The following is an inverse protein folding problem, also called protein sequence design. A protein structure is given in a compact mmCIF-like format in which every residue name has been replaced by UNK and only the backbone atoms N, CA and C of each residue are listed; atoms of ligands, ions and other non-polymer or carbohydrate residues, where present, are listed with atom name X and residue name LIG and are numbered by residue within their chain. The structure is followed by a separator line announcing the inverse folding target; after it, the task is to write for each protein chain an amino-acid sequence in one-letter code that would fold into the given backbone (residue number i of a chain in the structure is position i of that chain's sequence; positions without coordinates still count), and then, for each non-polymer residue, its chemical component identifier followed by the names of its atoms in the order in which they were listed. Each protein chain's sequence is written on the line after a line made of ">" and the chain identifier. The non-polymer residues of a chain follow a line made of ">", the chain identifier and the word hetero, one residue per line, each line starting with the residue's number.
data_IF_385491705517
#
_entry.id   IF_385491705517
#
_cell.length_a   1.000
_cell.length_b   1.000
_cell.length_c   1.000
_cell.angle_alpha   90.00
_cell.angle_beta   90.00
_cell.angle_gamma   90.00
#
_symmetry.space_group_name_H-M   'P 1'
#
loop_
_entity.id
_entity.type
_entity.pdbx_description
1 polymer ?
#
# COMPACT_ATOMS: atom_id res chain seq x y z
N UNK A 1 7.70 -3.50 56.93
CA UNK A 1 6.93 -4.13 56.33
C UNK A 1 6.35 -3.35 55.25
N UNK A 2 5.31 -2.09 55.09
CA UNK A 2 4.49 -1.21 53.86
C UNK A 2 5.52 -0.50 53.31
N UNK A 3 6.32 0.03 53.73
CA UNK A 3 6.92 1.58 53.31
C UNK A 3 8.29 0.59 52.50
N UNK A 4 9.15 -0.99 52.97
CA UNK A 4 10.04 -1.66 52.29
C UNK A 4 9.44 -2.53 50.95
N UNK A 5 8.03 -2.35 51.28
CA UNK A 5 7.53 -2.90 49.79
C UNK A 5 7.38 -1.63 48.57
N UNK A 6 6.42 -0.81 49.23
CA UNK A 6 6.25 0.40 48.22
C UNK A 6 7.77 0.81 47.46
N UNK A 7 8.89 0.52 48.48
CA UNK A 7 10.25 0.88 47.61
C UNK A 7 10.87 -0.06 46.80
N UNK A 8 10.34 -1.46 47.01
CA UNK A 8 10.76 -2.48 46.00
C UNK A 8 10.24 -2.56 44.65
N UNK A 9 8.59 -2.49 45.34
CA UNK A 9 7.76 -2.28 43.75
C UNK A 9 8.20 -1.28 42.86
N UNK A 10 8.37 0.49 43.66
CA UNK A 10 9.55 1.11 42.93
C UNK A 10 10.93 1.06 41.86
N UNK A 11 11.68 0.44 43.08
CA UNK A 11 12.55 -0.06 41.67
C UNK A 11 12.31 -0.66 41.05
N UNK A 12 11.65 -2.04 40.80
CA UNK A 12 11.42 -2.83 39.88
C UNK A 12 10.61 -2.23 38.52
N UNK A 13 9.37 -1.23 39.07
CA UNK A 13 9.07 -0.44 37.75
C UNK A 13 10.17 0.44 37.12
N UNK A 14 11.14 0.65 37.88
CA UNK A 14 12.12 1.71 37.28
C UNK A 14 12.70 0.42 36.56
N UNK A 15 13.33 -0.61 37.02
CA UNK A 15 14.28 -1.33 36.12
C UNK A 15 13.54 -2.01 35.04
N UNK A 16 12.22 -2.11 34.90
CA UNK A 16 10.80 -2.23 33.79
C UNK A 16 11.34 -1.62 32.94
N UNK A 17 10.90 -0.38 33.21
CA UNK A 17 11.03 0.84 32.69
C UNK A 17 12.17 0.90 31.36
N UNK A 18 13.47 0.79 32.21
CA UNK A 18 14.94 0.97 31.15
C UNK A 18 14.97 -0.37 30.11
N UNK A 19 14.62 -1.08 30.43
CA UNK A 19 14.66 -2.44 29.77
C UNK A 19 13.60 -2.71 28.50
N UNK A 20 12.53 -1.81 28.47
CA UNK A 20 11.69 -1.57 27.20
C UNK A 20 12.27 -0.15 26.61
N UNK A 21 12.24 -0.55 25.00
CA UNK A 21 12.61 0.25 23.63
C UNK A 21 11.51 1.65 24.10
N UNK A 22 10.33 1.44 23.99
CA UNK A 22 9.43 1.94 24.14
C UNK A 22 9.93 3.81 25.14
N UNK A 23 10.66 3.08 26.26
CA UNK A 23 11.03 3.98 27.43
C UNK A 23 12.19 4.73 27.64
N UNK A 24 13.14 3.82 26.33
CA UNK A 24 14.49 4.57 26.36
C UNK A 24 15.08 5.17 25.25
N UNK A 25 14.55 4.96 23.60
CA UNK A 25 14.40 5.39 22.78
C UNK A 25 13.89 6.82 22.62
N UNK A 26 14.05 7.64 21.65
CA UNK A 26 13.45 8.93 21.54
C UNK A 26 12.17 8.24 20.93
N UNK A 27 11.41 9.15 21.45
CA UNK A 27 9.98 8.69 21.52
C UNK A 27 9.43 9.05 20.06
N UNK A 28 9.67 10.27 19.44
CA UNK A 28 9.61 10.57 18.40
C UNK A 28 9.76 9.47 17.25
N UNK A 29 11.22 9.44 17.36
CA UNK A 29 11.60 7.95 16.03
C UNK A 29 10.55 7.09 16.18
N UNK A 30 10.48 6.64 17.28
CA UNK A 30 9.45 5.12 17.81
C UNK A 30 8.21 5.26 17.38
N UNK A 31 7.63 6.41 17.97
CA UNK A 31 6.26 6.82 16.99
C UNK A 31 6.23 6.87 15.56
N UNK A 32 7.05 7.37 15.01
CA UNK A 32 7.17 7.63 13.78
C UNK A 32 7.34 6.52 12.57
N UNK A 33 7.65 5.35 13.17
CA UNK A 33 7.22 4.40 12.56
C UNK A 33 5.78 3.54 12.38
N UNK A 34 4.89 3.98 13.18
CA UNK A 34 3.54 3.68 13.89
C UNK A 34 2.67 4.84 12.71
N UNK A 35 3.25 5.68 13.15
CA UNK A 35 2.68 7.23 11.90
C UNK A 35 2.76 7.43 11.02
N UNK A 36 3.91 6.78 10.54
CA UNK A 36 4.06 7.24 9.05
C UNK A 36 3.84 6.27 8.15
N UNK A 37 3.45 6.59 6.74
CA UNK A 37 2.35 5.97 5.59
C UNK A 37 3.10 5.97 4.76
N UNK A 38 2.99 4.93 3.60
CA UNK A 38 3.95 4.45 2.32
C UNK A 38 2.48 5.49 1.55
N UNK A 39 2.67 6.62 1.07
CA UNK A 39 1.82 7.40 0.03
C UNK A 39 2.36 7.35 -1.76
N UNK A 40 1.52 7.51 -2.55
CA UNK A 40 1.76 7.61 -3.52
C UNK A 40 1.95 8.96 -4.03
N UNK A 41 3.10 9.35 -4.09
CA UNK A 41 3.39 11.01 -5.16
C UNK A 41 2.99 11.16 -6.69
N UNK A 42 3.66 10.57 -7.00
CA UNK A 42 3.22 10.40 -8.84
C UNK A 42 3.09 9.11 -9.64
N UNK A 43 2.83 9.44 -10.63
CA UNK A 43 2.93 8.37 -11.32
C UNK A 43 3.42 9.24 -13.08
N UNK A 44 3.57 7.53 -13.49
CA UNK A 44 4.29 7.95 -15.33
C UNK A 44 3.79 6.93 -15.94
N UNK A 45 3.22 7.09 -16.91
CA UNK A 45 2.63 6.13 -18.18
C UNK A 45 3.70 6.43 -19.54
N UNK A 46 3.80 4.95 -19.79
CA UNK A 46 4.84 5.06 -21.11
C UNK A 46 4.28 4.14 -22.20
N UNK A 47 3.77 4.36 -22.82
CA UNK A 47 4.12 5.58 -24.44
C UNK A 47 3.06 7.04 -23.72
N UNK A 48 2.79 7.51 -24.56
CA UNK A 48 1.64 8.32 -24.31
C UNK A 48 0.41 8.52 -24.03
N UNK A 49 -0.41 9.12 -22.99
CA UNK A 49 -1.93 8.85 -23.09
C UNK A 49 -2.60 9.54 -23.73
N UNK A 50 -3.82 9.86 -23.64
CA UNK A 50 -4.56 10.68 -23.74
C UNK A 50 -5.88 10.65 -22.80
N UNK A 51 -6.52 11.75 -22.83
CA UNK A 51 -7.80 12.06 -21.98
C UNK A 51 -8.93 12.24 -22.26
N UNK A 52 -10.09 11.62 -21.83
CA UNK A 52 -11.13 10.86 -22.90
C UNK A 52 -12.10 12.90 -22.00
N UNK A 53 -13.28 13.10 -22.49
CA UNK A 53 -13.87 14.31 -22.05
C UNK A 53 -14.78 14.14 -20.78
N UNK A 54 -14.68 12.99 -20.44
CA UNK A 54 -15.23 12.81 -18.75
C UNK A 54 -13.75 13.09 -17.86
N UNK A 55 -12.64 13.22 -18.52
CA UNK A 55 -10.93 13.60 -17.47
C UNK A 55 -10.46 12.19 -17.53
N UNK A 56 -10.92 11.13 -17.88
CA UNK A 56 -10.24 9.73 -18.00
C UNK A 56 -8.88 9.52 -18.68
N UNK A 57 -7.88 9.27 -18.02
CA UNK A 57 -6.71 8.84 -18.98
C UNK A 57 -6.96 7.48 -19.84
N UNK A 58 -6.18 7.17 -21.00
CA UNK A 58 -6.86 6.63 -21.62
C UNK A 58 -5.30 6.39 -22.60
N UNK A 59 -5.03 4.78 -22.51
CA UNK A 59 -3.65 3.96 -22.91
C UNK A 59 -3.86 3.22 -24.31
N UNK A 60 -3.00 3.30 -25.24
CA UNK A 60 -3.46 2.69 -26.69
C UNK A 60 -3.19 1.58 -26.44
N UNK A 61 -3.85 0.22 -27.12
CA UNK A 61 -4.55 -0.92 -26.94
C UNK A 61 -3.20 -1.76 -27.91
N UNK A 62 -2.61 -0.81 -28.95
CA UNK A 62 -1.82 -1.39 -30.06
C UNK A 62 -0.43 -1.88 -29.48
N UNK A 63 -0.18 -1.78 -28.50
CA UNK A 63 0.91 -2.72 -27.67
C UNK A 63 1.01 -2.19 -26.16
N UNK A 64 2.55 -2.75 -25.58
CA UNK A 64 2.68 -2.83 -23.98
C UNK A 64 2.28 -1.64 -23.88
N UNK A 65 1.78 -1.35 -22.65
CA UNK A 65 1.93 0.16 -21.80
C UNK A 65 2.36 -0.14 -19.89
N UNK A 66 3.20 0.25 -19.52
CA UNK A 66 4.18 0.74 -18.88
C UNK A 66 3.27 1.79 -17.50
N UNK A 67 2.60 1.33 -16.76
CA UNK A 67 2.64 2.20 -15.11
C UNK A 67 3.22 1.99 -14.41
N UNK A 68 3.64 3.74 -13.98
CA UNK A 68 4.92 3.06 -12.78
C UNK A 68 4.30 4.47 -11.78
N UNK A 69 4.13 3.88 -10.44
CA UNK A 69 3.27 4.24 -9.61
C UNK A 69 5.27 5.23 -8.54
N UNK A 70 4.64 6.29 -7.94
CA UNK A 70 6.01 6.98 -7.37
C UNK A 70 5.42 6.76 -6.09
N UNK A 71 6.29 5.72 -4.64
CA UNK A 71 5.93 5.83 -3.45
C UNK A 71 7.10 6.54 -2.88
N UNK A 72 6.62 7.26 -2.24
CA UNK A 72 6.76 8.12 -0.51
C UNK A 72 7.19 6.86 0.58
N UNK A 73 8.32 6.16 0.66
CA UNK A 73 8.51 5.32 2.09
C UNK A 73 9.31 5.60 2.74
N UNK A 74 9.45 6.73 3.76
CA UNK A 74 10.59 7.40 4.76
C UNK A 74 10.93 6.28 5.52
N UNK A 75 10.66 5.21 6.12
CA UNK A 75 10.20 4.07 6.60
C UNK A 75 11.15 2.66 6.22
N UNK A 76 11.51 2.49 4.84
CA UNK A 76 11.32 1.55 4.27
C UNK A 76 10.65 0.07 4.50
N UNK A 77 9.80 0.50 4.82
CA UNK A 77 7.98 -0.72 4.56
C UNK A 77 8.43 -1.49 3.48
N UNK A 78 8.51 -2.41 3.80
CA UNK A 78 8.16 -3.84 2.63
C UNK A 78 6.98 -3.89 2.37
N UNK A 79 7.06 -3.43 1.11
CA UNK A 79 5.86 -3.62 0.07
C UNK A 79 5.57 -4.91 -0.26
N UNK A 80 4.59 -5.62 -0.18
CA UNK A 80 3.75 -6.54 -1.03
C UNK A 80 3.02 -6.20 -1.86
N UNK A 81 3.29 -6.55 -3.06
CA UNK A 81 2.45 -6.70 -4.66
C UNK A 81 1.69 -7.81 -4.02
N UNK A 82 0.28 -7.76 -4.49
CA UNK A 82 -0.97 -8.59 -4.34
C UNK A 82 -0.02 -9.50 -5.18
N UNK A 83 -0.43 -10.71 -5.08
CA UNK A 83 0.87 -11.89 -6.03
C UNK A 83 -0.82 -11.96 -7.40
N UNK A 84 -0.25 -13.08 -8.47
CA UNK A 84 -1.19 -12.93 -9.68
C UNK A 84 -2.55 -13.21 -8.73
N UNK A 85 -3.06 -14.11 -7.66
CA UNK A 85 -4.33 -13.91 -7.79
C UNK A 85 -5.73 -13.33 -8.33
N UNK A 86 -6.51 -13.06 -8.74
CA UNK A 86 -7.35 -12.05 -9.36
C UNK A 86 -7.93 -11.38 -7.94
N UNK A 87 -8.02 -12.38 -6.82
CA UNK A 87 -8.84 -11.76 -5.61
C UNK A 87 -7.70 -10.79 -5.32
N UNK A 88 -6.34 -10.85 -5.13
CA UNK A 88 -5.71 -9.83 -4.61
C UNK A 88 -4.84 -8.97 -5.33
N UNK A 89 -4.60 -9.22 -6.84
CA UNK A 89 -4.54 -8.39 -7.88
C UNK A 89 -5.66 -7.17 -8.34
N UNK A 90 -6.99 -7.60 -8.25
CA UNK A 90 -8.29 -7.00 -7.54
C UNK A 90 -7.95 -6.27 -7.01
N UNK A 91 -7.29 -6.08 -5.92
CA UNK A 91 -7.05 -4.67 -4.96
C UNK A 91 -6.63 -3.72 -5.67
N UNK A 92 -5.82 -3.57 -6.50
CA UNK A 92 -4.87 -2.86 -7.42
C UNK A 92 -4.95 -2.29 -8.29
N UNK A 93 -5.42 -3.29 -9.17
CA UNK A 93 -6.10 -3.47 -10.80
C UNK A 93 -7.20 -4.09 -10.56
N UNK A 94 -8.25 -3.48 -11.18
CA UNK A 94 -9.73 -3.81 -11.53
C UNK A 94 -10.26 -3.27 -12.67
N UNK A 95 -11.05 -4.23 -13.01
CA UNK A 95 -11.70 -3.59 -14.36
C UNK A 95 -13.48 -3.81 -13.90
N UNK A 96 -14.15 -2.82 -13.80
CA UNK A 96 -15.78 -2.27 -13.42
C UNK A 96 -15.96 -3.39 -15.48
N UNK A 97 -17.30 -3.87 -14.33
CA UNK A 97 -17.76 -4.60 -15.63
C UNK A 97 -17.31 -5.92 -16.23
N UNK A 98 -16.28 -6.63 -15.38
CA UNK A 98 -16.03 -7.49 -15.78
C UNK A 98 -15.92 -8.84 -15.01
N UNK A 99 -16.42 -9.79 -15.17
CA UNK A 99 -16.73 -10.97 -14.01
C UNK A 99 -17.04 -12.28 -15.10
N UNK A 100 -15.69 -13.29 -15.14
CA UNK A 100 -14.71 -13.06 -13.74
C UNK A 100 -13.70 -12.23 -14.27
N UNK A 101 -12.51 -11.16 -13.37
CA UNK A 101 -11.84 -10.62 -13.80
C UNK A 101 -10.52 -11.01 -14.49
N UNK A 102 -9.85 -10.40 -15.43
CA UNK A 102 -8.92 -10.95 -16.30
C UNK A 102 -7.36 -11.80 -15.60
N UNK A 103 -7.07 -12.42 -15.67
CA UNK A 103 -6.00 -12.92 -15.05
C UNK A 103 -4.39 -12.62 -15.68
N UNK A 104 -3.97 -12.54 -14.71
CA UNK A 104 -1.95 -12.32 -15.38
C UNK A 104 -1.48 -13.34 -16.82
N UNK A 105 -0.48 -13.08 -17.65
CA UNK A 105 -0.16 -13.58 -18.64
C UNK A 105 -1.46 -14.30 -19.19
N UNK A 106 -2.88 -14.04 -19.41
CA UNK A 106 -4.16 -14.44 -20.18
C UNK A 106 -4.25 -13.42 -21.38
N UNK A 107 -4.33 -13.36 -22.51
CA UNK A 107 -4.75 -12.67 -23.47
C UNK A 107 -6.24 -12.57 -23.95
N UNK A 108 -6.82 -11.65 -24.04
CA UNK A 108 -8.36 -11.47 -23.92
C UNK A 108 -8.20 -10.82 -25.39
N UNK A 109 -9.74 -10.90 -25.71
CA UNK A 109 -10.56 -10.38 -26.61
C UNK A 109 -11.75 -9.67 -26.12
N UNK A 110 -11.66 -8.35 -26.14
CA UNK A 110 -12.89 -7.65 -26.12
C UNK A 110 -13.95 -7.56 -27.57
N UNK A 111 -14.89 -7.95 -26.63
CA UNK A 111 -16.26 -7.89 -27.76
C UNK A 111 -16.71 -7.15 -27.67
N UNK A 112 -17.51 -6.17 -28.31
CA UNK A 112 -18.57 -4.86 -28.18
C UNK A 112 -19.57 -5.66 -28.44
N UNK A 113 -20.41 -6.23 -26.59
CA UNK A 113 -21.51 -6.45 -26.71
C UNK A 113 -22.53 -5.13 -27.90
N UNK A 114 -22.88 -5.22 -28.46
CA UNK A 114 -23.91 -4.46 -29.24
C UNK A 114 -24.84 -4.21 -27.80
N UNK A 115 -24.47 -2.74 -27.78
CA UNK A 115 -25.82 -2.05 -26.91
C UNK A 115 -27.28 -2.06 -28.19
N UNK A 116 -28.20 -3.17 -27.95
CA UNK A 116 -29.21 -3.12 -29.02
C UNK A 116 -29.84 -1.82 -28.09
N UNK A 117 -29.94 -1.28 -28.89
CA UNK A 117 -31.09 0.27 -29.12
C UNK A 117 -31.67 0.12 -29.76
#
# INVERSE_FOLDING_TARGET
>A
MRRVYATLTGICLILFCTTCKPFTADIDEYLSRWSTEVIATNYRINPSYSTNAAGALCVPSAGDVTVTINLRNPKNFRLVTPAASPADAGKVIRFPGLSPQPTYGTDYTLASAQHLR
#
